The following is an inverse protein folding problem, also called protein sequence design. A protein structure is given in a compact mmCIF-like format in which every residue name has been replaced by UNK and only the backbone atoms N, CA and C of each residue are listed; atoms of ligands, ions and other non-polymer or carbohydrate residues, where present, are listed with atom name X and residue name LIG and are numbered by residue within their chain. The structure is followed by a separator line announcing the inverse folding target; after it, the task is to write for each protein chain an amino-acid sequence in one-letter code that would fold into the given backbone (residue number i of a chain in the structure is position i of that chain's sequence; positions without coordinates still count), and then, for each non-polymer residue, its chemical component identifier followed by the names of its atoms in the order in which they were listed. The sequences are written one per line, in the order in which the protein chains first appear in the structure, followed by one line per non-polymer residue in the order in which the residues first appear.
data_IF_264286859332
#
_entry.id   IF_264286859332
#
_cell.length_a   1.000
_cell.length_b   1.000
_cell.length_c   1.000
_cell.angle_alpha   90.00
_cell.angle_beta   90.00
_cell.angle_gamma   90.00
#
_symmetry.space_group_name_H-M   'P 1'
#
loop_
_entity.id
_entity.type
_entity.pdbx_description
1 polymer ?
#
# COMPACT_ATOMS: atom_id res chain seq x y z
N UNK A 1 2.69 -0.91 16.93
CA UNK A 1 2.31 -0.40 15.64
C UNK A 1 1.29 -0.96 14.90
N UNK A 2 0.59 -0.06 14.45
CA UNK A 2 -0.81 -0.06 13.20
C UNK A 2 -0.05 0.16 11.99
N UNK A 3 -0.44 -0.76 10.95
CA UNK A 3 -0.37 -0.61 9.41
C UNK A 3 -1.68 -0.92 9.07
N UNK A 4 -1.76 0.33 8.08
CA UNK A 4 -3.50 0.62 7.42
C UNK A 4 -2.89 0.22 6.12
N UNK A 5 -3.52 -0.44 5.24
CA UNK A 5 -3.37 -0.51 3.59
C UNK A 5 -4.79 0.02 3.09
N UNK A 6 -4.30 0.92 2.63
CA UNK A 6 -5.67 1.83 1.69
C UNK A 6 -6.14 1.39 0.23
N UNK A 7 -6.68 0.69 0.04
CA UNK A 7 -6.41 0.33 -1.68
C UNK A 7 -7.73 0.52 -2.61
N UNK A 8 -7.63 0.84 -3.53
CA UNK A 8 -8.95 0.95 -4.79
C UNK A 8 -9.81 -0.64 -4.73
N UNK A 9 -10.69 -0.85 -4.91
CA UNK A 9 -11.10 -2.20 -5.60
C UNK A 9 -11.04 -3.09 -4.60
N UNK A 10 -11.91 -3.75 -4.81
CA UNK A 10 -12.22 -5.41 -3.89
C UNK A 10 -11.34 -6.35 -5.03
N UNK A 11 -11.00 -7.25 -4.02
CA UNK A 11 -10.41 -8.50 -4.42
C UNK A 11 -11.57 -9.23 -4.87
N UNK A 12 -11.35 -9.80 -6.15
CA UNK A 12 -12.52 -10.58 -6.59
C UNK A 12 -11.75 -12.02 -7.06
N UNK A 13 -10.80 -12.18 -6.90
CA UNK A 13 -10.06 -13.36 -7.46
C UNK A 13 -9.56 -14.19 -6.23
N UNK A 14 -10.21 -15.51 -5.65
CA UNK A 14 -10.24 -16.26 -4.38
C UNK A 14 -8.76 -16.69 -3.83
N UNK A 15 -7.85 -17.12 -5.06
CA UNK A 15 -6.50 -17.18 -4.86
C UNK A 15 -5.52 -15.93 -3.98
N UNK A 16 -6.23 -14.86 -4.63
CA UNK A 16 -5.56 -13.69 -3.99
C UNK A 16 -6.45 -13.43 -2.30
N UNK A 17 -7.54 -13.76 -2.61
CA UNK A 17 -7.98 -13.93 -0.90
C UNK A 17 -7.23 -14.25 -0.08
N UNK A 18 -7.18 -15.60 -0.31
CA UNK A 18 -6.50 -16.61 0.63
C UNK A 18 -4.91 -16.36 0.68
N UNK A 19 -4.20 -15.19 -0.42
CA UNK A 19 -3.09 -15.37 -0.13
C UNK A 19 -2.99 -14.06 1.00
N UNK A 20 -3.83 -13.05 0.96
CA UNK A 20 -4.51 -12.04 1.65
C UNK A 20 -4.43 -12.36 3.48
N UNK A 21 -5.35 -13.77 3.31
CA UNK A 21 -5.57 -14.07 4.77
C UNK A 21 -4.42 -14.83 5.01
N UNK A 22 -3.61 -15.35 4.47
CA UNK A 22 -2.24 -16.05 5.12
C UNK A 22 -1.01 -15.20 5.55
N UNK A 23 -0.91 -13.64 4.56
CA UNK A 23 0.22 -13.28 5.09
C UNK A 23 -0.84 -12.20 6.51
N UNK A 24 -1.81 -11.78 6.36
CA UNK A 24 -2.54 -11.11 7.38
C UNK A 24 -2.50 -11.92 8.98
N UNK A 25 -2.64 -13.29 8.89
CA UNK A 25 -2.37 -14.12 9.88
C UNK A 25 -0.88 -14.02 10.70
N UNK A 26 0.08 -14.02 9.50
CA UNK A 26 1.48 -14.40 9.66
C UNK A 26 1.70 -12.70 10.42
N UNK A 27 1.22 -11.86 10.14
CA UNK A 27 1.67 -10.56 10.39
C UNK A 27 1.23 -9.84 12.13
N UNK A 28 -0.54 -10.38 12.16
CA UNK A 28 -0.74 -10.59 13.43
C UNK A 28 -0.18 -10.67 14.59
N UNK A 29 1.02 -11.39 14.18
CA UNK A 29 2.10 -11.75 15.39
C UNK A 29 3.20 -10.19 15.98
N UNK A 30 3.09 -10.02 15.07
CA UNK A 30 3.70 -8.16 14.60
C UNK A 30 3.62 -6.88 14.70
N UNK A 31 2.48 -6.91 14.24
CA UNK A 31 1.43 -5.43 14.01
C UNK A 31 0.38 -5.65 14.16
N UNK A 32 -0.73 -4.45 14.08
CA UNK A 32 -1.65 -4.82 13.96
C UNK A 32 -2.32 -3.98 12.37
N UNK A 33 -2.77 -5.18 11.93
CA UNK A 33 -3.19 -4.53 10.75
C UNK A 33 -4.13 -4.41 10.41
N UNK A 34 -4.65 -3.47 9.26
CA UNK A 34 -6.11 -3.05 9.02
C UNK A 34 -5.97 -2.62 7.80
N UNK A 35 -6.93 -3.58 6.76
CA UNK A 35 -6.84 -3.35 5.34
C UNK A 35 -7.93 -2.60 4.91
N UNK A 36 -8.26 -1.86 4.32
CA UNK A 36 -8.94 -0.67 4.01
C UNK A 36 -9.71 -1.05 2.54
N UNK A 37 -10.40 -1.44 1.87
CA UNK A 37 -10.83 -1.62 0.19
C UNK A 37 -11.41 -0.63 0.16
N UNK A 38 -11.36 0.45 -0.67
CA UNK A 38 -12.12 1.32 -1.04
C UNK A 38 -13.24 1.37 -3.00
N UNK A 39 -14.33 1.79 -3.07
CA UNK A 39 -14.84 1.41 -4.01
C UNK A 39 -14.40 2.05 -5.28
N UNK A 40 -14.19 1.63 -6.25
CA UNK A 40 -13.57 2.24 -6.99
C UNK A 40 -14.54 2.77 -8.28
N UNK A 41 -13.74 3.95 -8.81
CA UNK A 41 -14.66 4.10 -10.25
C UNK A 41 -14.67 3.14 -11.37
N UNK A 42 -15.55 2.81 -12.51
CA UNK A 42 -15.53 2.37 -13.59
C UNK A 42 -14.98 3.21 -14.45
N UNK A 43 -13.68 2.65 -15.05
CA UNK A 43 -12.85 3.51 -16.17
C UNK A 43 -13.22 2.62 -17.46
N UNK A 44 -13.81 3.47 -18.55
CA UNK A 44 -14.58 3.10 -20.22
C UNK A 44 -12.83 3.48 -20.09
N UNK A 45 -13.02 2.19 -21.77
CA UNK A 45 -12.42 1.75 -22.40
C UNK A 45 -11.66 3.17 -23.29
N UNK A 46 -11.01 3.30 -23.87
CA UNK A 46 -10.62 4.55 -24.54
C UNK A 46 -10.79 5.84 -23.97
N UNK A 47 -11.21 6.07 -22.67
CA UNK A 47 -11.60 7.10 -21.86
C UNK A 47 -10.53 8.00 -21.87
N UNK A 48 -10.69 9.60 -22.18
CA UNK A 48 -10.52 10.70 -22.28
C UNK A 48 -9.47 10.98 -20.84
N UNK A 49 -8.35 12.16 -21.05
CA UNK A 49 -7.72 12.45 -20.37
C UNK A 49 -8.25 13.18 -19.11
N UNK A 50 -8.78 13.83 -19.71
CA UNK A 50 -9.98 14.24 -18.73
C UNK A 50 -10.95 13.52 -17.59
N UNK A 51 -11.39 12.77 -18.40
CA UNK A 51 -12.46 11.60 -17.56
C UNK A 51 -11.64 10.51 -16.48
N UNK A 52 -9.89 10.29 -17.14
CA UNK A 52 -9.15 10.04 -16.45
C UNK A 52 -8.71 10.72 -15.28
N UNK A 53 -8.76 11.85 -15.14
CA UNK A 53 -8.57 12.41 -14.35
C UNK A 53 -9.33 12.16 -13.27
N UNK A 54 -10.45 12.86 -13.80
CA UNK A 54 -12.18 12.83 -12.85
C UNK A 54 -11.87 11.21 -11.90
N UNK A 55 -11.78 10.72 -12.63
CA UNK A 55 -11.86 9.60 -11.56
C UNK A 55 -10.89 8.90 -10.94
N UNK A 56 -9.47 9.60 -11.20
CA UNK A 56 -8.46 9.36 -10.43
C UNK A 56 -8.68 10.71 -8.98
N UNK A 57 -9.31 11.91 -9.34
CA UNK A 57 -9.68 12.63 -8.51
C UNK A 57 -10.68 12.28 -7.12
N UNK A 58 -11.98 11.75 -7.93
CA UNK A 58 -12.83 10.83 -6.92
C UNK A 58 -12.09 9.66 -5.94
N UNK A 59 -11.54 8.68 -6.79
CA UNK A 59 -11.24 7.94 -5.61
C UNK A 59 -10.07 8.02 -5.15
N UNK A 60 -9.48 9.24 -5.33
CA UNK A 60 -7.80 9.96 -4.34
C UNK A 60 -9.18 10.87 -3.49
N UNK A 61 -10.26 11.26 -3.51
CA UNK A 61 -11.04 11.69 -2.32
C UNK A 61 -11.30 10.82 -1.48
N UNK A 62 -11.68 9.67 -2.10
CA UNK A 62 -12.02 8.56 -0.88
C UNK A 62 -10.63 7.89 -0.03
N UNK A 63 -9.70 8.00 -0.68
CA UNK A 63 -8.54 7.62 -0.27
C UNK A 63 -7.82 8.41 0.90
N UNK A 64 -8.07 9.85 0.77
CA UNK A 64 -7.91 10.84 1.72
C UNK A 64 -8.64 10.65 2.49
N UNK A 65 -9.94 10.44 2.69
CA UNK A 65 -11.21 10.14 3.59
C UNK A 65 -10.83 9.32 4.65
N UNK A 66 -9.63 8.11 4.05
CA UNK A 66 -9.79 7.23 4.80
C UNK A 66 -8.38 6.94 5.50
N UNK A 67 -7.54 8.09 5.30
CA UNK A 67 -6.14 8.49 5.97
C UNK A 67 -6.32 9.04 7.20
N UNK A 68 -5.83 9.10 8.38
CA UNK A 68 -5.76 9.46 9.48
C UNK A 68 -4.56 10.75 9.86
N UNK A 69 -5.06 12.18 9.81
CA UNK A 69 -4.33 12.82 10.31
C UNK A 69 -3.06 12.50 10.71
N UNK A 70 -2.40 11.72 11.59
CA UNK A 70 -1.38 11.66 12.31
C UNK A 70 -0.58 10.44 11.64
N UNK A 71 -1.24 9.88 10.39
CA UNK A 71 -0.59 8.60 9.96
C UNK A 71 0.56 8.89 9.11
N UNK A 72 1.62 8.23 9.01
CA UNK A 72 2.96 8.31 8.16
C UNK A 72 2.51 7.96 7.15
N UNK A 73 2.40 8.29 5.95
CA UNK A 73 1.75 7.68 4.85
C UNK A 73 2.77 7.36 3.71
N UNK A 74 2.62 5.97 2.94
CA UNK A 74 3.81 5.29 1.88
C UNK A 74 2.48 5.15 0.82
N UNK A 75 2.62 5.99 0.20
CA UNK A 75 1.76 5.72 -1.64
C UNK A 75 2.62 5.26 -2.45
N UNK A 76 2.43 3.99 -2.82
CA UNK A 76 2.67 3.00 -4.05
C UNK A 76 2.81 3.95 -5.17
N UNK A 77 3.30 4.04 -5.88
CA UNK A 77 3.94 4.52 -7.39
C UNK A 77 4.99 4.46 -8.26
N UNK A 78 5.04 4.11 -9.18
CA UNK A 78 5.60 3.83 -10.34
C UNK A 78 7.06 4.72 -10.32
N UNK A 79 7.11 5.87 -10.35
CA UNK A 79 7.71 6.99 -10.10
C UNK A 79 8.39 6.94 -8.99
N UNK A 80 7.81 6.42 -7.46
CA UNK A 80 9.01 6.82 -6.26
C UNK A 80 9.78 6.10 -6.32
N UNK A 81 10.49 6.17 -4.89
CA UNK A 81 11.96 5.69 -4.77
C UNK A 81 11.85 4.09 -4.41
N UNK A 82 12.87 3.46 -4.86
CA UNK A 82 13.16 2.23 -4.96
C UNK A 82 13.76 1.58 -3.59
N UNK A 83 13.00 0.96 -2.63
CA UNK A 83 14.19 0.10 -1.72
C UNK A 83 14.25 -1.10 -1.76
N UNK A 84 15.35 -1.92 -1.52
CA UNK A 84 15.15 -3.32 -1.06
C UNK A 84 14.68 -3.66 -0.05
N UNK A 85 14.42 -5.21 0.14
CA UNK A 85 13.75 -5.29 1.15
C UNK A 85 14.37 -5.20 2.93
N UNK A 86 15.56 -5.16 2.93
CA UNK A 86 16.59 -5.03 3.78
C UNK A 86 15.86 -2.96 4.31
N UNK A 87 16.55 -2.47 3.08
CA UNK A 87 16.04 -1.27 3.31
C UNK A 87 14.35 -0.81 4.08
N UNK A 88 13.48 -1.44 3.30
CA UNK A 88 12.41 -1.35 3.54
C UNK A 88 12.35 -1.46 5.11
N UNK A 89 12.95 -2.68 5.78
CA UNK A 89 12.60 -3.08 6.88
C UNK A 89 13.78 -2.02 7.82
N UNK A 90 14.69 -1.53 7.55
CA UNK A 90 14.98 -0.41 8.44
C UNK A 90 14.11 1.04 8.09
N UNK A 91 13.57 1.03 7.18
CA UNK A 91 12.61 2.19 7.38
C UNK A 91 11.55 2.25 8.33
N UNK A 92 10.88 0.99 8.36
CA UNK A 92 9.89 0.64 9.11
C UNK A 92 10.36 0.76 10.56
N UNK A 93 11.29 0.42 11.04
CA UNK A 93 11.77 0.15 12.28
C UNK A 93 12.28 1.80 12.47
N UNK A 94 12.82 2.24 11.96
CA UNK A 94 13.11 3.67 12.30
C UNK A 94 11.80 4.79 12.44
N UNK A 95 11.21 4.69 11.78
CA UNK A 95 9.16 5.04 11.96
C UNK A 95 8.96 4.39 13.29
N UNK A 96 9.15 3.74 13.91
CA UNK A 96 8.87 3.28 14.83
C UNK A 96 9.59 3.58 16.26
N UNK A 97 11.07 3.56 15.95
CA UNK A 97 11.59 4.50 17.17
C UNK A 97 11.52 5.76 17.33
N UNK A 98 11.04 6.40 15.55
CA UNK A 98 10.91 7.70 16.08
C UNK A 98 9.46 8.55 16.80
N UNK A 99 8.90 7.20 17.06
CA UNK A 99 7.13 7.48 17.55
C UNK A 99 6.16 7.57 16.83
N UNK A 100 6.46 6.78 15.43
CA UNK A 100 5.21 6.63 14.65
C UNK A 100 4.44 5.22 14.81
N UNK A 101 2.92 5.51 14.89
CA UNK A 101 2.18 4.72 15.53
C UNK A 101 1.21 3.71 14.41
N UNK A 102 1.38 4.67 13.42
CA UNK A 102 0.23 4.28 12.24
C UNK A 102 1.14 4.76 10.85
N UNK A 103 1.63 3.49 9.98
CA UNK A 103 2.39 3.67 8.67
C UNK A 103 1.20 3.45 7.78
N UNK A 104 0.87 3.88 6.83
CA UNK A 104 -0.68 3.63 5.85
C UNK A 104 0.14 3.60 4.31
N UNK A 105 0.23 2.29 3.68
CA UNK A 105 -0.05 2.55 2.36
C UNK A 105 -0.94 2.52 1.69
N UNK A 106 -0.49 2.96 0.77
CA UNK A 106 -1.97 3.22 -0.49
C UNK A 106 -1.23 3.00 -1.47
N UNK A 107 -2.43 2.47 -2.19
CA UNK A 107 -2.61 1.35 -3.45
C UNK A 107 -3.42 1.82 -4.12
N UNK A 108 -3.40 2.82 -5.18
CA UNK A 108 -4.16 2.57 -6.42
C UNK A 108 -4.88 2.15 -7.07
N UNK A 109 -5.42 2.63 -8.09
CA UNK A 109 -6.45 1.50 -8.72
C UNK A 109 -5.80 1.59 -10.05
N UNK A 110 -6.15 1.21 -11.18
CA UNK A 110 -5.92 0.95 -12.51
C UNK A 110 -4.96 2.47 -13.32
N UNK A 111 -5.83 3.45 -13.00
CA UNK A 111 -5.26 4.80 -13.79
C UNK A 111 -3.59 5.32 -12.15
N UNK A 112 -3.88 4.78 -11.40
CA UNK A 112 -2.55 5.34 -10.08
C UNK A 112 -3.38 6.18 -9.64
N UNK A 113 -2.30 7.01 -8.57
CA UNK A 113 -2.69 8.09 -7.54
C UNK A 113 -2.98 9.43 -7.78
N UNK A 114 -4.33 10.13 -7.64
CA UNK A 114 -4.35 11.44 -8.25
C UNK A 114 -3.01 12.19 -6.95
N UNK A 115 -2.98 13.45 -7.89
CA UNK A 115 -1.73 14.27 -7.47
C UNK A 115 -2.09 14.94 -5.49
N UNK A 116 -3.15 14.59 -5.14
CA UNK A 116 -4.01 15.44 -4.20
C UNK A 116 -2.91 14.16 -2.86
N UNK A 117 -3.05 13.21 -3.31
CA UNK A 117 -2.35 11.51 -2.70
C UNK A 117 -1.32 12.18 -2.61
N UNK A 118 -0.81 12.31 -3.58
CA UNK A 118 0.53 11.67 -3.86
C UNK A 118 1.74 13.47 -2.77
N UNK A 119 0.82 13.97 -3.26
CA UNK A 119 1.27 15.73 -2.28
C UNK A 119 0.89 15.10 -0.56
N UNK A 120 -0.21 14.81 0.28
CA UNK A 120 -0.26 13.72 1.12
C UNK A 120 0.44 13.05 1.43
N UNK A 121 1.23 12.09 0.79
CA UNK A 121 1.97 10.96 0.78
C UNK A 121 3.66 11.60 1.68
N UNK A 122 4.04 10.99 2.78
CA UNK A 122 5.19 11.36 3.42
C UNK A 122 6.15 10.52 2.31
N UNK A 123 5.99 9.95 1.92
CA UNK A 123 7.00 8.72 1.19
C UNK A 123 6.16 8.33 -0.09
N UNK A 124 6.82 8.11 -1.59
CA UNK A 124 6.60 7.41 -2.36
C UNK A 124 7.44 6.54 -2.57
N UNK A 125 6.97 5.13 -2.71
CA UNK A 125 7.30 3.97 -2.41
C UNK A 125 7.23 3.24 -4.21
N UNK A 126 8.41 2.82 -4.96
CA UNK A 126 8.40 1.85 -6.00
C UNK A 126 8.71 0.89 -6.03
N UNK A 127 7.97 -0.02 -6.25
CA UNK A 127 8.23 -1.96 -6.25
C UNK A 127 9.11 -1.64 -7.09
N UNK A 128 8.71 -1.40 -8.69
CA UNK A 128 9.07 -1.45 -9.73
C UNK A 128 8.95 -0.87 -10.68
N UNK A 129 9.51 -0.30 -11.97
CA UNK A 129 9.27 0.63 -13.10
C UNK A 129 7.85 -0.51 -13.77
N UNK A 130 7.59 -1.83 -13.45
CA UNK A 130 6.84 -2.33 -14.15
C UNK A 130 5.39 -2.26 -12.98
N UNK A 131 4.46 -1.85 -14.05
CA UNK A 131 2.48 -2.44 -13.10
C UNK A 131 2.46 -3.42 -13.17
N UNK A 132 2.50 -3.68 -11.99
CA UNK A 132 1.57 -5.06 -11.20
C UNK A 132 -0.06 -4.87 -10.95
N UNK A 133 -0.77 -5.85 -11.37
CA UNK A 133 -2.14 -5.49 -11.29
C UNK A 133 -2.22 -5.44 -9.83
N UNK A 134 -3.42 -4.10 -9.45
CA UNK A 134 -3.56 -3.66 -8.34
C UNK A 134 -3.71 -4.96 -6.86
N UNK A 135 -4.37 -6.38 -7.46
CA UNK A 135 -4.69 -7.15 -6.47
C UNK A 135 -3.51 -7.89 -6.29
N UNK A 136 -2.46 -8.13 -6.83
CA UNK A 136 -1.33 -8.82 -6.94
C UNK A 136 -0.59 -7.97 -5.60
N UNK A 137 -0.22 -7.24 -6.20
CA UNK A 137 0.26 -5.27 -5.81
C UNK A 137 -0.20 -5.83 -4.13
N UNK A 138 -1.04 -5.78 -3.47
CA UNK A 138 -1.44 -6.22 -2.34
C UNK A 138 -0.64 -6.95 -1.64
N UNK A 139 -0.54 -8.70 -2.32
CA UNK A 139 -0.18 -9.62 -1.36
C UNK A 139 1.18 -9.25 -1.64
N UNK A 140 2.02 -8.72 -2.80
CA UNK A 140 3.52 -8.00 -2.60
C UNK A 140 3.51 -7.52 -1.49
N UNK A 141 2.78 -6.13 -1.43
CA UNK A 141 2.85 -5.45 -0.15
C UNK A 141 3.27 -6.06 1.10
N UNK A 142 2.03 -6.80 1.81
CA UNK A 142 1.94 -7.57 2.55
C UNK A 142 3.28 -8.66 3.00
N UNK A 143 3.77 -9.46 1.70
CA UNK A 143 4.31 -10.29 2.16
C UNK A 143 6.07 -9.65 2.40
N UNK A 144 6.33 -8.23 1.99
CA UNK A 144 7.16 -7.26 1.89
C UNK A 144 7.22 -7.00 3.71
N UNK A 145 6.14 -6.78 3.90
CA UNK A 145 5.48 -6.00 5.17
C UNK A 145 6.40 -7.18 6.19
N UNK A 146 5.57 -8.29 5.98
CA UNK A 146 6.29 -9.58 6.99
C UNK A 146 7.61 -9.82 7.22
N UNK A 147 8.23 -9.86 5.72
CA UNK A 147 9.99 -10.11 5.43
C UNK A 147 10.23 -9.20 6.64
N UNK A 148 9.65 -7.95 6.29
CA UNK A 148 10.78 -6.65 6.97
C UNK A 148 10.50 -7.11 8.48
N UNK A 149 9.75 -7.45 9.26
CA UNK A 149 9.54 -8.10 10.20
C UNK A 149 10.36 -8.86 10.87
N UNK A 150 10.52 -10.15 9.93
CA UNK A 150 11.11 -11.05 9.97
C UNK A 150 12.63 -10.46 10.22
N UNK A 151 13.10 -9.58 8.96
CA UNK A 151 14.13 -8.80 9.39
C UNK A 151 14.66 -8.82 10.80
N UNK A 152 13.71 -7.52 10.95
CA UNK A 152 13.69 -6.87 12.05
C UNK A 152 14.07 -7.33 13.54
N UNK A 153 13.23 -8.87 13.64
CA UNK A 153 13.52 -9.43 14.78
C UNK A 153 14.93 -10.48 14.73
N UNK A 154 15.48 -10.46 13.49
CA UNK A 154 16.44 -11.33 13.19
C UNK A 154 16.22 -13.04 13.06
N UNK A 155 14.68 -13.00 12.66
CA UNK A 155 14.02 -14.27 12.85
C UNK A 155 14.20 -15.10 11.21
N UNK A 156 14.53 -16.11 10.79
CA UNK A 156 14.89 -17.14 9.61
C UNK A 156 13.45 -16.83 8.50
N UNK A 157 13.78 -16.08 7.37
CA UNK A 157 12.93 -15.99 6.28
C UNK A 157 13.53 -15.22 5.33
N UNK A 158 14.43 -14.44 5.55
CA UNK A 158 15.02 -13.38 4.15
C UNK A 158 16.40 -13.92 4.28
N UNK A 159 16.61 -14.33 2.94
CA UNK A 159 18.42 -15.17 2.27
C UNK A 159 18.97 -14.07 1.39
#
# INVERSE_FOLDING_TARGET
MRITVVCVGKIKEKFYTQAVEEYSKRLSRYCKLDIVELADEKTPDNASDVVNEQIKNKEGERILSAIKDDAYVCALAIEGKMLDSVELSEKIERLGIEGTSNITFVIGGSLGLADAVLKRADYKLSFSRMTFPHQLMRVILLEQIYRAYRIMKNEPYHK
#
